data_IF_803577021100
#
_entry.id   IF_803577021100
#
_cell.length_a   1.000
_cell.length_b   1.000
_cell.length_c   1.000
_cell.angle_alpha   90.00
_cell.angle_beta   90.00
_cell.angle_gamma   90.00
#
_symmetry.space_group_name_H-M   'P 1'
#
loop_
_entity.id
_entity.type
_entity.pdbx_description
1 polymer ?
#
# COMPACT_ATOMS: atom_id res chain seq x y z
N UNK A 1 -8.21 -13.84 29.96
CA UNK A 1 -10.06 -14.07 30.52
C UNK A 1 -11.05 -13.69 29.78
N UNK A 2 -10.34 -14.00 28.38
CA UNK A 2 -11.62 -13.63 27.36
C UNK A 2 -12.08 -12.45 27.18
N UNK A 3 -11.59 -11.18 28.06
CA UNK A 3 -12.54 -9.63 28.14
C UNK A 3 -11.93 -9.31 26.92
N UNK A 4 -13.09 -8.24 26.53
CA UNK A 4 -12.62 -6.97 25.45
C UNK A 4 -12.60 -5.76 25.65
N UNK A 5 -12.73 -5.60 27.35
CA UNK A 5 -12.97 -4.45 27.70
C UNK A 5 -11.31 -4.16 27.85
N UNK A 6 -10.78 -2.70 27.83
CA UNK A 6 -9.83 -2.06 28.01
C UNK A 6 -10.57 -0.74 29.00
N UNK A 7 -9.39 -0.94 29.88
CA UNK A 7 -9.40 0.64 30.50
C UNK A 7 -8.20 1.43 30.77
N UNK A 8 -7.76 2.33 29.53
CA UNK A 8 -6.59 2.65 29.20
C UNK A 8 -6.93 4.33 29.57
N UNK A 9 -5.80 4.23 30.76
CA UNK A 9 -5.73 5.75 31.80
C UNK A 9 -4.41 6.18 31.14
N UNK A 10 -4.44 7.47 31.60
CA UNK A 10 -3.83 8.81 31.24
C UNK A 10 -2.89 8.26 32.51
N UNK A 11 -1.29 8.12 31.72
CA UNK A 11 -0.18 7.80 32.96
C UNK A 11 0.56 9.07 32.57
N UNK A 12 1.03 9.60 31.23
CA UNK A 12 1.74 11.12 31.24
C UNK A 12 2.11 11.19 29.50
N UNK A 13 2.69 11.98 29.73
CA UNK A 13 3.20 12.64 27.96
C UNK A 13 4.88 12.94 27.91
N UNK A 14 5.80 12.73 26.58
CA UNK A 14 6.52 13.57 26.51
C UNK A 14 6.45 14.32 25.29
N UNK A 15 7.87 15.22 24.67
CA UNK A 15 7.86 15.89 23.30
C UNK A 15 8.96 15.51 23.17
N UNK A 16 9.69 15.38 21.87
CA UNK A 16 10.49 14.71 21.22
C UNK A 16 10.66 15.15 19.91
N UNK A 17 11.99 15.60 19.37
CA UNK A 17 12.09 17.01 18.31
C UNK A 17 12.31 15.31 17.04
N UNK A 18 11.48 16.02 15.80
CA UNK A 18 11.81 14.95 14.90
C UNK A 18 10.74 14.18 15.04
N UNK A 19 10.28 13.82 13.73
CA UNK A 19 9.33 12.49 13.49
C UNK A 19 9.79 11.13 14.19
N UNK A 20 8.51 10.17 14.73
CA UNK A 20 9.18 9.08 15.22
C UNK A 20 9.05 8.25 13.94
N UNK A 21 10.03 7.06 14.16
CA UNK A 21 9.91 5.83 13.30
C UNK A 21 8.92 4.79 12.54
N UNK A 22 8.68 4.48 12.04
CA UNK A 22 7.94 3.43 11.64
C UNK A 22 8.55 2.49 11.26
N UNK A 23 8.88 1.45 11.58
CA UNK A 23 9.22 -0.03 11.55
C UNK A 23 8.47 -0.74 10.93
N UNK A 24 8.86 -1.16 9.55
CA UNK A 24 8.18 -2.54 8.37
C UNK A 24 6.88 -1.42 7.60
N UNK A 25 6.67 -0.25 8.35
CA UNK A 25 5.57 0.25 7.81
C UNK A 25 6.16 1.83 6.65
N UNK A 26 4.87 2.15 6.05
CA UNK A 26 4.95 3.63 5.58
C UNK A 26 4.86 4.36 6.44
N UNK A 27 5.61 5.93 6.17
CA UNK A 27 5.52 7.18 7.38
C UNK A 27 5.81 8.30 6.55
N UNK A 28 5.23 9.81 6.90
CA UNK A 28 5.82 10.27 6.84
C UNK A 28 7.32 10.92 7.44
N UNK A 29 8.31 11.16 6.62
CA UNK A 29 9.92 11.19 7.52
C UNK A 29 10.05 12.50 7.52
N UNK A 30 11.07 13.35 8.69
CA UNK A 30 11.34 14.68 8.89
C UNK A 30 12.91 14.51 9.35
N UNK A 31 13.56 15.48 8.78
CA UNK A 31 14.75 16.14 10.16
C UNK A 31 14.61 16.31 11.53
N UNK A 32 15.33 16.51 12.04
CA UNK A 32 15.10 16.93 13.49
C UNK A 32 14.54 17.78 13.82
N UNK A 33 14.68 19.26 13.20
CA UNK A 33 14.28 20.53 13.34
C UNK A 33 12.82 20.70 12.29
N UNK A 34 12.89 19.89 11.14
CA UNK A 34 11.38 19.99 11.10
C UNK A 34 9.98 20.12 11.86
N UNK A 35 10.27 19.22 12.80
CA UNK A 35 8.85 18.59 13.15
C UNK A 35 8.86 18.38 14.27
N UNK A 36 8.19 18.43 15.45
CA UNK A 36 8.10 18.06 17.13
C UNK A 36 6.87 16.53 16.82
N UNK A 37 7.34 16.11 17.87
CA UNK A 37 6.46 14.69 18.42
C UNK A 37 5.90 14.47 20.04
N UNK A 38 4.36 14.57 20.05
CA UNK A 38 3.90 14.71 21.48
C UNK A 38 3.59 12.71 20.94
N UNK A 39 4.18 12.38 22.49
CA UNK A 39 3.26 10.81 22.68
C UNK A 39 2.86 11.24 23.97
N UNK A 40 1.54 10.88 24.19
CA UNK A 40 0.74 10.05 25.25
C UNK A 40 0.87 9.09 25.52
N UNK A 41 1.05 8.55 26.31
CA UNK A 41 0.95 6.99 27.18
C UNK A 41 -0.22 6.90 28.36
N UNK A 42 -0.82 6.13 27.83
CA UNK A 42 -2.10 5.29 28.41
C UNK A 42 -1.82 4.01 28.91
N UNK A 43 -2.49 3.52 29.90
CA UNK A 43 -2.18 2.25 30.83
C UNK A 43 -3.40 1.82 31.04
N UNK A 44 -3.40 0.83 31.07
CA UNK A 44 -4.24 -0.64 31.43
C UNK A 44 -3.40 -0.93 32.83
N UNK A 45 -3.33 -0.78 33.70
CA UNK A 45 -2.68 -2.09 34.72
C UNK A 45 -3.38 -3.10 34.83
N UNK A 46 -4.80 -3.58 34.70
CA UNK A 46 -5.11 -5.07 34.86
C UNK A 46 -5.00 -5.88 33.36
N UNK A 47 -4.97 -5.20 32.28
CA UNK A 47 -4.46 -6.43 31.39
C UNK A 47 -2.48 -6.36 31.44
N UNK A 48 -2.00 -5.24 32.52
CA UNK A 48 -0.90 -4.88 31.47
C UNK A 48 0.21 -4.55 30.13
N UNK A 49 -1.12 -3.69 30.12
CA UNK A 49 -0.76 -3.37 28.19
C UNK A 49 -0.95 -1.64 28.53
N UNK A 50 0.19 -0.98 27.60
CA UNK A 50 0.80 0.20 27.71
C UNK A 50 0.21 0.75 26.31
N UNK A 51 -0.32 1.86 26.13
CA UNK A 51 -0.79 2.50 24.74
C UNK A 51 0.01 3.83 24.31
N UNK A 52 0.66 3.85 23.10
CA UNK A 52 1.34 4.89 23.05
C UNK A 52 0.95 6.18 21.98
N UNK A 53 0.16 6.90 21.99
CA UNK A 53 -0.50 7.59 21.27
C UNK A 53 0.64 8.74 20.55
N UNK A 54 0.98 8.75 19.06
CA UNK A 54 1.91 9.19 18.72
C UNK A 54 1.44 10.81 17.80
N UNK A 55 2.01 11.76 17.88
CA UNK A 55 1.61 12.93 16.95
C UNK A 55 2.83 13.78 16.84
N UNK A 56 2.87 13.53 15.11
CA UNK A 56 4.03 14.79 15.04
C UNK A 56 2.97 15.70 13.88
N UNK A 57 3.74 16.84 14.03
CA UNK A 57 3.36 18.20 13.47
C UNK A 57 4.12 18.63 12.93
N UNK A 58 3.79 19.03 11.62
CA UNK A 58 4.69 19.35 10.43
C UNK A 58 4.14 20.67 10.28
N UNK A 59 4.06 21.57 10.65
CA UNK A 59 3.86 23.28 11.16
C UNK A 59 3.63 23.93 9.62
N UNK A 60 4.40 23.93 8.67
CA UNK A 60 4.36 24.57 7.56
C UNK A 60 3.28 24.06 6.04
N UNK A 61 2.92 22.65 6.67
CA UNK A 61 1.85 21.93 5.86
C UNK A 61 0.61 21.83 6.49
N UNK A 62 0.40 22.30 7.72
CA UNK A 62 -0.51 22.24 8.87
C UNK A 62 -1.30 20.80 8.96
N UNK A 63 -0.05 19.92 8.89
CA UNK A 63 -0.03 18.26 8.53
C UNK A 63 0.37 18.06 9.97
N UNK A 64 -0.83 17.20 10.33
CA UNK A 64 -0.81 16.28 11.80
C UNK A 64 -0.14 14.42 11.26
N UNK A 65 0.29 13.92 11.44
CA UNK A 65 0.22 12.36 11.76
C UNK A 65 0.15 11.72 12.92
N UNK A 66 -0.48 10.37 12.50
CA UNK A 66 -0.93 9.84 13.56
C UNK A 66 -0.43 8.44 13.54
N UNK A 67 0.00 7.75 14.56
CA UNK A 67 0.00 6.61 15.01
C UNK A 67 -0.20 5.83 16.53
N UNK A 68 -0.47 4.46 16.82
CA UNK A 68 -0.47 4.09 17.94
C UNK A 68 0.05 3.09 18.14
N UNK A 69 1.01 2.63 19.07
CA UNK A 69 1.64 1.89 19.79
C UNK A 69 1.29 0.91 20.68
N UNK A 70 1.33 -0.50 20.71
CA UNK A 70 0.35 -1.04 21.90
C UNK A 70 1.42 -2.03 21.91
N UNK A 71 1.74 -1.86 23.47
CA UNK A 71 3.08 -2.97 24.36
C UNK A 71 2.22 -3.71 25.41
N UNK A 72 2.63 -5.03 25.10
CA UNK A 72 2.20 -6.28 25.98
C UNK A 72 3.36 -6.02 26.89
N UNK A 73 3.35 -5.38 28.21
CA UNK A 73 4.23 -5.37 29.29
C UNK A 73 3.76 -6.53 29.99
N UNK A 74 2.97 -7.35 29.92
CA UNK A 74 2.09 -8.55 30.57
C UNK A 74 3.11 -9.92 30.61
N UNK A 75 3.04 -10.92 31.27
CA UNK A 75 3.61 -12.38 30.72
C UNK A 75 2.70 -12.77 29.71
N UNK A 76 1.48 -13.06 29.86
CA UNK A 76 0.69 -13.64 28.76
C UNK A 76 0.35 -12.94 27.47
N UNK A 77 -0.12 -13.31 26.51
CA UNK A 77 -0.60 -13.37 25.49
C UNK A 77 -1.64 -12.59 25.45
N UNK A 78 -1.56 -11.59 24.36
CA UNK A 78 -3.19 -10.83 24.58
C UNK A 78 -3.06 -10.89 22.61
N UNK A 79 -4.53 -10.58 22.27
CA UNK A 79 -5.21 -10.65 21.08
C UNK A 79 -5.74 -8.92 21.10
N UNK A 80 -5.15 -9.00 20.01
CA UNK A 80 -5.98 -7.18 19.58
C UNK A 80 -6.99 -7.67 18.70
N UNK A 81 -8.22 -7.44 18.90
CA UNK A 81 -8.84 -7.73 17.58
C UNK A 81 -9.64 -6.63 16.78
N UNK A 82 -9.07 -5.30 17.13
CA UNK A 82 -9.28 -3.87 16.51
C UNK A 82 -8.24 -2.84 17.23
N UNK A 83 -7.17 -2.35 16.39
CA UNK A 83 -6.43 -1.11 16.74
C UNK A 83 -6.51 0.03 15.38
N UNK A 84 -7.43 1.27 15.97
CA UNK A 84 -6.79 2.40 14.97
C UNK A 84 -6.04 3.05 14.80
N UNK A 85 -6.00 3.74 13.85
CA UNK A 85 -4.53 4.82 13.86
C UNK A 85 -5.45 5.48 13.85
N UNK A 86 -6.43 6.21 13.64
CA UNK A 86 -6.96 7.85 14.05
C UNK A 86 -8.36 7.53 14.67
N UNK A 87 -8.62 8.35 15.66
CA UNK A 87 -9.75 8.80 16.42
C UNK A 87 -9.86 9.97 16.10
N UNK A 88 -10.82 10.75 16.02
CA UNK A 88 -11.15 12.64 15.60
C UNK A 88 -12.89 12.52 16.61
N UNK A 89 -12.94 13.11 17.35
CA UNK A 89 -14.38 13.49 17.16
C UNK A 89 -14.38 14.87 17.15
N UNK A 90 -15.70 15.43 16.80
CA UNK A 90 -16.31 16.80 16.52
C UNK A 90 -17.89 17.22 17.36
N UNK A 91 -17.94 18.42 18.01
CA UNK A 91 -19.22 18.81 18.39
C UNK A 91 -19.86 19.33 17.68
N UNK A 92 -20.13 18.68 16.50
CA UNK A 92 -21.23 18.67 15.67
C UNK A 92 -21.65 17.38 14.87
N UNK A 93 -22.37 17.84 14.04
CA UNK A 93 -23.01 16.64 12.95
C UNK A 93 -23.46 17.01 11.69
N UNK A 94 -23.61 18.58 11.20
CA UNK A 94 -24.16 19.40 10.51
C UNK A 94 -22.62 19.36 9.59
N UNK A 95 -21.85 18.34 9.35
CA UNK A 95 -21.17 18.30 8.05
C UNK A 95 -21.81 17.31 6.85
N UNK A 96 -21.00 17.55 5.73
CA UNK A 96 -21.14 16.55 5.14
C UNK A 96 -19.71 14.92 5.03
N UNK A 97 -20.01 14.02 4.66
CA UNK A 97 -19.10 13.16 3.93
C UNK A 97 -18.33 12.56 2.87
N UNK A 98 -17.09 13.03 2.41
CA UNK A 98 -16.49 12.52 1.16
C UNK A 98 -16.11 11.65 1.15
N UNK A 99 -16.12 10.59 0.61
CA UNK A 99 -15.46 9.11 0.03
C UNK A 99 -15.41 9.50 -1.53
N UNK A 100 -14.23 8.39 -1.61
CA UNK A 100 -13.62 8.34 -3.32
C UNK A 100 -13.87 6.70 -3.71
N UNK A 101 -14.48 6.53 -4.43
CA UNK A 101 -15.25 5.37 -4.87
C UNK A 101 -15.16 5.46 -6.49
N UNK A 102 -15.96 3.88 -6.95
CA UNK A 102 -15.55 3.34 -8.16
C UNK A 102 -15.08 2.30 -8.58
N UNK A 103 -14.62 2.07 -10.01
CA UNK A 103 -13.93 1.23 -10.45
C UNK A 103 -12.90 1.37 -11.43
N UNK A 104 -12.16 -0.04 -11.75
CA UNK A 104 -11.57 -0.26 -12.70
C UNK A 104 -11.53 1.32 -13.76
N UNK A 105 -10.57 1.79 -14.33
CA UNK A 105 -10.51 2.88 -15.41
C UNK A 105 -11.81 4.05 -14.79
N UNK A 106 -11.85 4.38 -13.51
CA UNK A 106 -12.85 4.98 -13.41
C UNK A 106 -13.17 5.38 -11.66
N UNK A 107 -11.44 4.92 -10.98
CA UNK A 107 -10.73 5.11 -9.80
C UNK A 107 -11.14 6.53 -8.78
N UNK A 108 -11.44 6.54 -7.77
CA UNK A 108 -11.74 7.86 -7.08
C UNK A 108 -12.28 8.49 -7.50
N UNK A 109 -13.49 8.53 -8.00
CA UNK A 109 -14.79 9.26 -8.09
C UNK A 109 -15.38 9.84 -6.64
N UNK A 110 -15.31 10.84 -6.93
CA UNK A 110 -15.90 11.54 -5.15
C UNK A 110 -17.50 11.18 -5.45
N UNK A 111 -17.71 10.75 -4.11
CA UNK A 111 -19.21 10.98 -3.34
C UNK A 111 -18.94 11.34 -2.34
N UNK A 112 -20.23 12.35 -2.30
CA UNK A 112 -20.31 13.68 -1.30
C UNK A 112 -21.86 13.57 -0.23
N UNK A 113 -21.67 13.00 0.83
CA UNK A 113 -23.35 12.68 1.46
C UNK A 113 -23.22 13.37 3.28
N UNK A 114 -24.95 13.97 3.19
CA UNK A 114 -24.52 14.68 4.58
C UNK A 114 -24.58 13.84 5.89
N UNK A 115 -23.67 13.93 7.02
CA UNK A 115 -23.96 12.88 8.03
C UNK A 115 -24.98 12.60 8.62
N UNK A 116 -25.54 11.21 8.41
CA UNK A 116 -26.70 11.21 9.35
C UNK A 116 -26.31 10.08 10.82
N UNK A 117 -27.38 9.71 11.71
CA UNK A 117 -27.25 9.47 12.39
C UNK A 117 -27.02 7.64 12.13
N UNK A 118 -26.37 6.90 13.40
CA UNK A 118 -25.86 5.77 13.13
C UNK A 118 -24.19 5.61 12.68
N UNK A 119 -23.88 5.06 11.97
CA UNK A 119 -22.40 4.67 10.96
C UNK A 119 -22.28 4.52 10.40
N UNK A 120 -21.22 5.64 9.34
CA UNK A 120 -21.35 5.79 8.04
C UNK A 120 -20.48 5.10 7.59
N UNK A 121 -19.95 4.22 6.78
CA UNK A 121 -18.23 3.30 6.58
C UNK A 121 -17.75 3.58 5.40
N UNK A 122 -16.83 3.30 4.89
CA UNK A 122 -15.98 2.83 3.80
C UNK A 122 -14.78 1.91 3.99
N UNK A 123 -14.66 0.85 3.41
CA UNK A 123 -13.53 0.55 3.69
C UNK A 123 -13.54 -0.98 2.45
N UNK A 124 -12.06 -1.70 2.88
CA UNK A 124 -11.49 -3.01 2.15
C UNK A 124 -11.56 -3.74 2.66
N UNK A 125 -12.27 -5.24 2.52
CA UNK A 125 -12.10 -5.98 2.86
C UNK A 125 -10.75 -7.40 1.68
N UNK A 126 -10.06 -6.64 0.55
CA UNK A 126 -9.58 -7.49 -0.40
C UNK A 126 -8.51 -7.91 -0.26
N UNK A 127 -7.62 -7.60 0.62
CA UNK A 127 -6.34 -7.67 1.14
C UNK A 127 -5.68 -6.50 0.17
N UNK A 128 -6.13 -5.57 -0.30
CA UNK A 128 -5.54 -4.46 -1.17
C UNK A 128 -6.85 -3.24 -0.20
N UNK A 129 -6.35 -2.16 -0.62
CA UNK A 129 -6.89 -1.08 -0.45
C UNK A 129 -8.53 -0.62 -1.43
N UNK A 130 -8.06 -1.26 -2.38
CA UNK A 130 -8.81 -1.54 -3.76
C UNK A 130 -9.38 -0.07 -4.25
N UNK A 131 -9.83 -0.53 -5.52
CA UNK A 131 -10.51 0.09 -6.52
C UNK A 131 -11.71 0.86 -5.99
N UNK A 132 -13.01 0.30 -5.64
CA UNK A 132 -13.99 0.42 -5.05
C UNK A 132 -13.94 1.64 -3.89
N UNK A 133 -12.52 2.03 -3.12
CA UNK A 133 -12.18 2.64 -1.95
C UNK A 133 -11.61 3.17 -1.60
N UNK A 134 -10.89 3.99 -1.69
CA UNK A 134 -9.34 4.78 -1.11
C UNK A 134 -9.41 4.92 -0.08
N UNK A 135 -8.51 4.77 1.13
CA UNK A 135 -8.33 4.70 2.19
C UNK A 135 -8.18 6.73 2.56
N UNK A 136 -8.78 7.01 2.14
CA UNK A 136 -8.41 8.82 2.27
C UNK A 136 -10.42 9.31 1.97
N UNK A 137 -10.56 10.04 2.98
CA UNK A 137 -11.80 10.64 3.17
C UNK A 137 -12.28 12.85 3.91
N UNK A 138 -13.11 12.90 3.56
CA UNK A 138 -12.71 14.09 4.17
C UNK A 138 -14.35 14.16 4.83
N UNK A 139 -14.14 15.07 6.46
CA UNK A 139 -15.11 15.64 7.03
C UNK A 139 -15.64 17.25 6.52
N UNK A 140 -16.36 18.20 6.01
CA UNK A 140 -16.37 19.36 5.65
C UNK A 140 -17.86 19.70 6.09
N UNK A 141 -17.41 21.39 6.04
CA UNK A 141 -18.57 21.79 6.09
C UNK A 141 -19.83 21.75 4.59
N UNK A 142 -20.94 21.74 5.02
CA UNK A 142 -22.35 21.26 3.65
C UNK A 142 -21.56 22.21 2.47
N UNK A 143 -21.14 23.42 2.84
CA UNK A 143 -21.36 24.53 1.57
C UNK A 143 -19.87 24.50 1.20
N UNK A 144 -19.09 23.53 1.79
CA UNK A 144 -17.25 22.98 1.46
C UNK A 144 -17.36 23.12 -0.03
N UNK A 145 -16.62 23.66 -1.12
CA UNK A 145 -16.33 23.53 -2.19
C UNK A 145 -14.26 24.16 -2.45
N UNK A 146 -14.18 24.27 -3.63
CA UNK A 146 -12.32 24.32 -3.53
C UNK A 146 -11.75 25.54 -3.17
N UNK A 147 -12.56 26.81 -2.68
CA UNK A 147 -11.99 27.94 -2.31
C UNK A 147 -12.57 28.20 -0.87
N UNK A 148 -13.46 27.91 -0.37
CA UNK A 148 -14.36 28.03 0.90
C UNK A 148 -14.77 26.64 1.72
N UNK A 149 -15.02 27.36 2.60
CA UNK A 149 -15.31 26.24 3.76
C UNK A 149 -14.30 25.25 4.66
N UNK A 150 -14.40 25.10 6.11
CA UNK A 150 -13.83 24.12 6.75
C UNK A 150 -13.58 22.84 6.11
N UNK A 151 -12.45 21.97 5.96
CA UNK A 151 -12.43 20.36 5.51
C UNK A 151 -11.79 19.79 6.28
N UNK A 152 -11.64 18.75 6.62
CA UNK A 152 -10.64 17.88 7.49
C UNK A 152 -10.26 16.22 6.60
N UNK A 153 -9.39 16.80 5.80
CA UNK A 153 -8.95 15.26 4.89
C UNK A 153 -8.23 14.33 6.11
N UNK A 154 -8.29 13.43 6.20
CA UNK A 154 -7.76 11.96 6.64
C UNK A 154 -7.42 11.22 5.62
N UNK A 155 -6.04 10.75 5.80
CA UNK A 155 -4.75 9.50 4.97
C UNK A 155 -4.73 8.64 6.12
N UNK A 156 -4.93 7.17 5.49
CA UNK A 156 -4.14 6.28 6.39
C UNK A 156 -3.31 5.79 5.23
N UNK A 157 -1.82 5.32 5.18
CA UNK A 157 -0.61 5.23 4.76
C UNK A 157 -0.79 4.07 4.80
N UNK A 158 -1.77 3.06 4.18
CA UNK A 158 -1.87 1.37 4.66
C UNK A 158 -1.99 1.27 3.27
N UNK A 159 -1.70 -0.29 2.45
CA UNK A 159 -2.26 -1.05 1.51
C UNK A 159 -3.17 -2.09 1.46
N UNK A 160 -3.63 -2.29 2.95
CA UNK A 160 -4.39 -3.46 3.02
C UNK A 160 -6.01 -3.03 2.92
N UNK A 161 -6.38 -4.14 3.63
CA UNK A 161 -7.57 -4.07 4.79
C UNK A 161 -7.88 -2.74 5.71
N UNK A 162 -8.87 -1.70 5.02
CA UNK A 162 -9.01 -0.39 6.04
C UNK A 162 -10.13 -0.09 5.81
N UNK A 163 -10.53 0.56 6.88
CA UNK A 163 -12.00 1.11 7.42
C UNK A 163 -11.50 2.32 7.60
N UNK A 164 -12.49 3.21 7.52
CA UNK A 164 -12.76 4.83 7.56
C UNK A 164 -14.45 4.82 7.73
N UNK A 165 -14.50 5.10 9.18
CA UNK A 165 -16.00 5.02 9.58
C UNK A 165 -16.35 6.77 10.44
N UNK A 166 -17.21 7.30 10.33
CA UNK A 166 -18.20 8.14 11.28
C UNK A 166 -19.32 7.77 11.56
N UNK A 167 -19.49 8.01 12.83
CA UNK A 167 -19.92 7.99 13.55
C UNK A 167 -21.08 8.84 14.48
N UNK A 168 -22.23 9.11 13.91
CA UNK A 168 -22.66 10.05 14.75
C UNK A 168 -23.73 10.02 16.01
N UNK A 169 -23.11 10.33 16.90
CA UNK A 169 -24.23 10.10 18.34
C UNK A 169 -25.22 10.70 18.40
N UNK A 170 -26.23 10.42 19.57
CA UNK A 170 -27.64 11.06 19.82
C UNK A 170 -27.40 12.52 20.68
N UNK A 171 -25.97 12.43 20.98
CA UNK A 171 -25.72 13.73 21.40
C UNK A 171 -25.13 14.69 20.80
N UNK A 172 -25.92 15.03 19.25
CA UNK A 172 -25.05 15.68 17.99
C UNK A 172 -23.79 16.12 18.00
N UNK A 173 -22.87 15.20 18.35
CA UNK A 173 -21.71 14.51 18.22
C UNK A 173 -21.17 13.50 17.28
N UNK A 174 -20.34 13.77 16.60
CA UNK A 174 -19.42 12.63 15.12
C UNK A 174 -18.49 11.95 16.18
N UNK A 175 -17.58 11.15 15.52
CA UNK A 175 -16.05 10.41 15.59
C UNK A 175 -16.07 9.70 14.28
N UNK A 176 -14.87 10.40 14.06
CA UNK A 176 -13.97 9.71 12.91
C UNK A 176 -13.06 8.33 13.06
N UNK A 177 -13.34 7.40 12.71
CA UNK A 177 -12.13 6.36 13.27
C UNK A 177 -11.83 5.70 11.89
N UNK A 178 -10.31 5.26 12.01
CA UNK A 178 -9.89 5.01 10.87
C UNK A 178 -8.67 4.19 10.89
N UNK A 179 -8.45 3.24 10.35
CA UNK A 179 -7.19 1.86 10.49
C UNK A 179 -7.00 0.88 9.71
N UNK A 180 -6.98 -0.30 10.35
CA UNK A 180 -6.60 -1.39 9.77
C UNK A 180 -7.89 -1.97 10.14
N UNK A 181 -8.92 -2.62 8.72
CA UNK A 181 -10.57 -3.10 8.27
C UNK A 181 -10.55 -4.27 10.38
N UNK A 182 -11.59 -4.13 10.56
CA UNK A 182 -11.58 -5.25 12.22
C UNK A 182 -12.00 -7.11 11.89
N UNK A 183 -12.75 -6.82 10.31
CA UNK A 183 -12.89 -7.97 9.82
C UNK A 183 -11.97 -8.84 9.51
N UNK A 184 -11.56 -9.82 9.49
CA UNK A 184 -10.57 -11.08 10.02
C UNK A 184 -9.10 -10.50 10.83
N UNK A 185 -9.24 -9.15 11.14
CA UNK A 185 -7.72 -8.62 11.89
C UNK A 185 -8.10 -9.28 13.25
N UNK A 186 -7.07 -10.21 13.74
CA UNK A 186 -6.98 -10.52 15.41
C UNK A 186 -5.13 -11.22 15.02
N UNK A 187 -4.61 -10.12 16.16
CA UNK A 187 -3.30 -10.07 15.90
C UNK A 187 -2.73 -10.50 17.22
N UNK A 188 -1.91 -11.90 17.34
CA UNK A 188 -1.23 -12.08 18.59
C UNK A 188 -0.34 -11.12 19.03
N UNK A 189 -0.02 -10.74 20.46
CA UNK A 189 1.10 -10.31 20.46
C UNK A 189 1.06 -10.97 22.61
N UNK A 190 2.72 -11.27 21.76
CA UNK A 190 3.66 -11.55 23.54
C UNK A 190 3.71 -11.44 24.01
N UNK A 191 4.11 -11.55 25.04
CA UNK A 191 4.78 -10.72 26.19
C UNK A 191 6.25 -10.10 25.69
N UNK A 192 6.27 -8.48 26.14
CA UNK A 192 7.42 -7.99 25.86
C UNK A 192 6.75 -7.44 24.30
N UNK A 193 6.27 -7.93 23.69
CA UNK A 193 6.02 -7.59 22.11
C UNK A 193 5.14 -5.96 21.62
N UNK A 194 5.57 -5.47 20.66
CA UNK A 194 4.87 -4.20 20.41
C UNK A 194 4.15 -4.76 18.50
N UNK A 195 2.75 -3.62 19.04
CA UNK A 195 2.26 -3.76 17.73
C UNK A 195 2.03 -2.21 17.01
N UNK A 196 2.29 -1.95 16.19
CA UNK A 196 2.15 -0.46 15.71
C UNK A 196 1.31 -0.53 14.50
N UNK A 197 0.29 0.60 14.76
CA UNK A 197 -0.87 0.84 13.83
C UNK A 197 0.07 1.39 12.42
N UNK A 198 -0.72 1.41 11.20
CA UNK A 198 -1.06 2.09 10.12
C UNK A 198 -0.40 3.59 10.53
N UNK A 199 0.21 4.42 10.24
CA UNK A 199 0.46 5.79 10.44
C UNK A 199 -1.54 6.67 9.28
N UNK A 200 -1.80 7.52 10.37
CA UNK A 200 -2.61 8.16 9.58
C UNK A 200 -2.24 9.73 9.61
N UNK A 201 -2.57 10.59 8.29
CA UNK A 201 -2.27 11.90 7.81
C UNK A 201 -3.36 12.99 8.12
N UNK A 202 -3.34 14.02 8.82
CA UNK A 202 -4.34 14.87 8.83
C UNK A 202 -4.55 15.93 8.23
N UNK A 203 -4.70 16.70 8.03
CA UNK A 203 -4.91 18.09 7.09
C UNK A 203 -6.55 19.23 7.66
N UNK A 204 -6.42 20.24 8.25
CA UNK A 204 -7.79 20.45 8.17
C UNK A 204 -7.59 22.11 7.43
N UNK A 205 -7.73 22.64 6.44
CA UNK A 205 -8.06 23.86 5.89
C UNK A 205 -9.51 24.05 6.28
N UNK A 206 -9.06 26.03 6.32
CA UNK A 206 -9.99 26.57 6.87
C UNK A 206 -10.72 27.45 5.20
N UNK A 207 -10.18 27.05 4.45
CA UNK A 207 -10.29 28.05 2.81
C UNK A 207 -10.60 26.35 1.78
N UNK A 208 -11.65 25.77 1.79
CA UNK A 208 -11.70 24.89 1.12
C UNK A 208 -10.90 23.34 0.55
N UNK A 209 -11.20 22.75 -0.04
CA UNK A 209 -10.31 21.12 -0.89
C UNK A 209 -9.56 22.09 -1.71
N UNK A 210 -9.08 23.28 -2.14
CA UNK A 210 -7.76 23.32 -2.97
C UNK A 210 -7.19 24.31 -2.00
N UNK A 211 -6.83 24.62 -1.15
CA UNK A 211 -5.66 24.64 -0.07
C UNK A 211 -5.44 23.34 0.75
N UNK A 212 -6.70 22.39 0.74
CA UNK A 212 -6.62 20.77 1.43
C UNK A 212 -5.47 20.29 0.77
N UNK A 213 -5.94 20.01 -0.41
CA UNK A 213 -4.94 19.02 -1.38
C UNK A 213 -3.64 19.41 -1.62
N UNK A 214 -3.58 20.89 -2.19
CA UNK A 214 -2.47 21.55 -2.28
C UNK A 214 -0.97 21.11 -0.86
N UNK A 215 -1.66 21.55 0.40
CA UNK A 215 -0.89 21.15 1.27
C UNK A 215 -0.38 19.20 1.40
N UNK A 216 -1.56 18.34 1.08
CA UNK A 216 -0.89 17.18 1.45
C UNK A 216 -0.22 17.19 0.27
N UNK A 217 -0.19 17.77 -1.10
CA UNK A 217 0.95 17.25 -2.49
C UNK A 217 2.52 17.86 -2.09
N UNK A 218 2.64 19.24 -1.13
CA UNK A 218 3.37 19.87 -0.93
C UNK A 218 4.09 18.57 0.49
N UNK A 219 3.76 18.31 1.26
CA UNK A 219 4.03 17.44 2.54
C UNK A 219 4.57 16.22 1.85
N UNK A 220 3.59 15.21 0.56
CA UNK A 220 3.56 14.25 -0.21
C UNK A 220 5.05 13.93 -0.52
N UNK A 221 5.22 15.65 -1.62
CA UNK A 221 6.76 15.55 -2.36
C UNK A 221 7.96 15.73 -1.26
N UNK A 222 7.63 16.59 -0.11
CA UNK A 222 8.27 16.64 0.30
C UNK A 222 8.86 15.64 1.60
N UNK A 223 8.28 15.15 2.32
CA UNK A 223 8.17 13.65 3.38
C UNK A 223 7.61 12.30 3.37
N UNK A 224 7.55 12.34 2.00
CA UNK A 224 6.89 10.73 1.95
C UNK A 224 7.23 10.36 0.85
N UNK A 225 7.30 11.06 -0.31
CA UNK A 225 7.91 9.88 -1.96
C UNK A 225 9.78 10.08 -1.37
N UNK A 226 9.99 8.51 -1.66
CA UNK A 226 11.54 8.40 -1.76
C UNK A 226 12.16 8.21 -3.35
N UNK A 227 11.18 8.36 -4.49
CA UNK A 227 11.18 7.94 -5.72
C UNK A 227 12.61 8.78 -6.21
N UNK A 228 13.40 8.41 -7.65
CA UNK A 228 14.34 8.58 -7.90
C UNK A 228 14.36 10.23 -8.57
N UNK A 229 13.15 10.38 -8.77
CA UNK A 229 12.48 11.38 -9.70
C UNK A 229 11.64 12.70 -8.32
N UNK A 230 12.33 12.57 -6.87
CA UNK A 230 11.33 13.80 -6.31
C UNK A 230 12.14 14.84 -6.64
N UNK A 231 11.30 16.07 -6.76
CA UNK A 231 11.41 17.34 -6.90
C UNK A 231 12.04 17.44 -8.58
N UNK A 232 11.71 16.58 -9.32
CA UNK A 232 12.05 16.39 -10.51
C UNK A 232 11.15 16.13 -11.62
N UNK A 233 11.35 16.08 -13.02
CA UNK A 233 10.18 15.67 -14.15
C UNK A 233 10.25 14.48 -14.18
N UNK A 234 9.38 13.96 -14.20
CA UNK A 234 9.43 12.03 -14.41
C UNK A 234 9.62 11.59 -15.91
N UNK A 235 10.44 10.88 -16.58
CA UNK A 235 10.49 10.91 -18.01
C UNK A 235 9.42 10.16 -18.59
N UNK A 236 9.02 10.69 -19.74
CA UNK A 236 7.46 10.30 -21.12
C UNK A 236 7.92 8.58 -21.09
N UNK A 237 6.81 8.02 -21.08
CA UNK A 237 6.78 6.45 -20.95
C UNK A 237 5.95 6.46 -22.54
N UNK A 238 6.18 4.73 -22.62
CA UNK A 238 5.24 4.63 -23.79
C UNK A 238 5.47 2.82 -23.23
N UNK A 239 4.71 2.45 -22.79
CA UNK A 239 3.96 0.60 -22.66
C UNK A 239 3.97 -0.24 -23.96
N UNK A 240 4.36 -1.32 -24.11
CA UNK A 240 3.79 -2.13 -25.34
C UNK A 240 2.53 -2.99 -24.76
N UNK A 241 1.70 -2.96 -23.92
CA UNK A 241 0.67 -3.52 -23.26
C UNK A 241 -0.17 -3.12 -24.73
N UNK A 242 -1.26 -2.47 -24.69
CA UNK A 242 -2.09 -2.02 -25.57
C UNK A 242 -1.68 -2.44 -27.25
N UNK A 243 -0.41 -2.60 -27.39
CA UNK A 243 0.03 -2.41 -28.97
C UNK A 243 0.10 -3.71 -28.99
N UNK A 244 0.51 -4.37 -28.55
CA UNK A 244 1.33 -6.28 -28.86
C UNK A 244 0.65 -7.58 -27.87
N UNK A 245 0.15 -6.96 -26.52
CA UNK A 245 -0.14 -7.77 -25.94
C UNK A 245 0.63 -8.97 -25.22
N UNK A 246 0.45 -10.28 -25.43
CA UNK A 246 1.59 -11.73 -25.17
C UNK A 246 2.15 -11.92 -26.60
N UNK A 247 1.70 -11.18 -27.50
CA UNK A 247 2.52 -11.58 -29.29
C UNK A 247 3.26 -10.53 -29.74
N UNK A 248 4.79 -10.47 -29.18
CA UNK A 248 5.64 -9.38 -29.23
C UNK A 248 6.87 -10.49 -29.77
N UNK A 249 7.60 -10.09 -30.26
CA UNK A 249 9.30 -10.05 -30.50
C UNK A 249 10.52 -9.10 -30.31
N UNK A 250 11.82 -9.33 -30.11
CA UNK A 250 12.25 -8.55 -29.81
C UNK A 250 12.60 -7.24 -30.67
N UNK A 251 12.38 -7.36 -32.24
CA UNK A 251 12.45 -6.55 -33.15
C UNK A 251 11.17 -5.64 -32.92
N UNK A 252 10.04 -6.71 -33.08
CA UNK A 252 8.38 -5.26 -32.84
C UNK A 252 8.47 -4.57 -31.76
N UNK A 253 9.26 -4.68 -30.44
CA UNK A 253 9.42 -3.76 -29.54
C UNK A 253 10.35 -2.93 -29.92
N UNK A 254 11.43 -3.16 -30.65
CA UNK A 254 12.16 -2.09 -31.22
C UNK A 254 12.07 -1.02 -32.02
N UNK A 255 11.30 -1.40 -32.83
CA UNK A 255 10.07 -0.50 -34.15
C UNK A 255 9.73 0.43 -33.06
N UNK A 256 8.62 -0.47 -32.10
CA UNK A 256 8.00 0.45 -31.26
C UNK A 256 8.18 1.32 -30.48
N UNK A 257 9.78 1.17 -29.66
CA UNK A 257 10.97 2.25 -29.50
C UNK A 257 11.45 3.25 -30.28
N UNK A 258 11.82 2.52 -31.64
CA UNK A 258 12.10 3.87 -32.62
C UNK A 258 11.41 4.70 -33.05
N UNK A 259 10.23 4.31 -33.04
CA UNK A 259 8.86 5.64 -33.58
C UNK A 259 8.86 6.22 -32.16
N UNK A 260 8.81 5.69 -30.87
CA UNK A 260 8.44 6.34 -29.89
C UNK A 260 9.74 7.05 -29.62
N UNK A 261 10.77 6.90 -29.99
CA UNK A 261 12.02 8.05 -29.47
C UNK A 261 11.66 9.29 -30.52
N UNK A 262 11.53 8.87 -32.31
CA UNK A 262 11.54 10.07 -32.75
C UNK A 262 10.81 10.86 -32.39
N UNK A 263 8.96 10.55 -31.25
CA UNK A 263 8.62 11.78 -31.27
C UNK A 263 8.91 12.11 -29.41
N UNK A 264 10.15 12.21 -29.55
CA UNK A 264 10.55 12.26 -27.98
C UNK A 264 10.55 11.99 -26.39
N UNK A 265 9.65 10.44 -26.76
CA UNK A 265 9.54 9.73 -25.70
C UNK A 265 10.89 9.11 -24.94
N UNK A 266 10.93 8.94 -23.79
CA UNK A 266 12.27 8.93 -23.06
C UNK A 266 12.49 7.63 -22.62
N UNK A 267 11.24 6.99 -22.20
CA UNK A 267 11.62 5.63 -21.40
C UNK A 267 10.20 4.61 -22.07
N UNK A 268 10.84 3.61 -22.67
CA UNK A 268 10.51 2.00 -23.13
C UNK A 268 10.08 0.90 -21.91
N UNK A 269 8.81 0.68 -21.83
CA UNK A 269 8.84 -0.03 -21.20
C UNK A 269 8.14 -1.54 -21.33
N UNK A 270 8.51 -2.51 -21.15
CA UNK A 270 8.21 -4.23 -21.60
C UNK A 270 7.47 -4.86 -20.98
N UNK A 271 5.97 -4.76 -20.76
CA UNK A 271 4.58 -5.46 -20.09
C UNK A 271 4.89 -7.09 -20.12
N UNK A 272 4.02 -7.54 -19.40
CA UNK A 272 3.76 -8.95 -19.62
C UNK A 272 4.18 -9.60 -20.70
N UNK A 273 4.51 -11.06 -20.53
CA UNK A 273 4.77 -11.75 -21.76
C UNK A 273 6.07 -12.28 -21.67
N UNK A 274 7.32 -11.50 -21.24
CA UNK A 274 8.97 -11.65 -21.89
C UNK A 274 9.10 -12.95 -21.29
N UNK A 275 8.43 -13.55 -19.89
CA UNK A 275 9.57 -14.35 -19.48
C UNK A 275 8.71 -15.78 -19.46
N UNK A 276 9.67 -16.77 -19.26
CA UNK A 276 8.73 -18.45 -18.96
C UNK A 276 8.30 -18.81 -20.57
N UNK A 277 7.05 -19.62 -20.23
CA UNK A 277 6.09 -19.73 -21.71
C UNK A 277 5.03 -19.06 -21.67
N UNK A 278 4.99 -17.90 -21.15
CA UNK A 278 3.86 -16.46 -20.78
C UNK A 278 3.44 -15.60 -22.26
N UNK A 279 2.15 -16.76 -22.97
CA UNK A 279 2.01 -16.53 -23.74
C UNK A 279 0.23 -15.84 -24.05
N UNK A 280 0.01 -15.74 -22.82
CA UNK A 280 -1.81 -15.98 -21.92
C UNK A 280 -1.80 -15.55 -20.09
N UNK A 281 -2.82 -15.36 -20.04
CA UNK A 281 -2.92 -15.35 -18.48
C UNK A 281 -2.60 -16.26 -17.89
N UNK A 282 -2.81 -17.58 -18.48
CA UNK A 282 -3.16 -18.96 -17.06
C UNK A 282 -1.77 -19.90 -17.47
N UNK A 283 -0.48 -19.05 -17.96
CA UNK A 283 0.68 -20.22 -17.52
C UNK A 283 2.08 -18.89 -16.90
N UNK A 284 3.03 -19.53 -16.28
CA UNK A 284 4.31 -18.94 -16.47
C UNK A 284 4.74 -17.61 -15.03
N UNK A 285 3.18 -17.37 -14.49
CA UNK A 285 3.77 -16.12 -13.46
C UNK A 285 4.27 -17.02 -12.24
N UNK A 286 5.23 -16.52 -11.85
CA UNK A 286 6.33 -16.80 -11.05
C UNK A 286 7.51 -17.29 -11.62
N UNK A 287 7.63 -17.25 -12.89
CA UNK A 287 8.96 -17.94 -13.53
C UNK A 287 9.81 -16.66 -14.05
N UNK A 288 10.26 -16.03 -13.20
CA UNK A 288 10.93 -14.79 -13.74
C UNK A 288 12.52 -15.43 -14.71
N UNK A 289 12.21 -15.92 -15.75
CA UNK A 289 13.50 -16.47 -16.67
C UNK A 289 12.95 -15.82 -17.73
N UNK A 290 14.11 -14.95 -18.63
CA UNK A 290 14.07 -14.61 -19.95
C UNK A 290 13.55 -15.68 -21.12
N UNK A 291 12.16 -15.54 -21.66
CA UNK A 291 11.47 -16.09 -22.59
C UNK A 291 12.89 -16.07 -24.32
N UNK A 292 13.70 -17.03 -24.27
CA UNK A 292 14.66 -16.38 -25.36
C UNK A 292 14.32 -16.48 -26.61
N UNK A 293 13.10 -17.57 -26.78
CA UNK A 293 12.20 -17.64 -28.40
C UNK A 293 11.70 -15.85 -28.84
N UNK A 294 11.50 -15.24 -27.71
CA UNK A 294 10.82 -13.90 -27.83
C UNK A 294 12.01 -12.93 -27.89
N UNK A 295 12.81 -12.82 -27.09
CA UNK A 295 13.85 -12.29 -26.76
C UNK A 295 15.23 -12.60 -27.48
N UNK A 296 15.40 -13.49 -28.41
CA UNK A 296 16.87 -13.66 -28.96
C UNK A 296 18.08 -12.84 -28.29
N UNK A 297 18.90 -13.47 -27.74
CA UNK A 297 20.08 -12.62 -27.33
C UNK A 297 19.75 -12.29 -26.17
N UNK A 298 18.63 -12.81 -25.34
CA UNK A 298 18.02 -12.15 -23.80
C UNK A 298 17.95 -10.61 -23.77
N UNK A 299 17.48 -9.89 -22.27
CA UNK A 299 17.20 -8.83 -22.22
C UNK A 299 18.51 -7.89 -22.36
N UNK A 300 19.68 -8.44 -22.66
CA UNK A 300 20.75 -7.39 -23.21
C UNK A 300 21.11 -6.96 -24.12
N UNK A 301 20.48 -7.68 -25.19
CA UNK A 301 20.24 -7.67 -26.24
C UNK A 301 19.06 -6.56 -26.82
N UNK A 302 18.12 -6.67 -26.55
CA UNK A 302 17.27 -5.90 -26.58
C UNK A 302 17.35 -4.58 -25.52
N UNK A 303 18.00 -4.56 -24.43
CA UNK A 303 18.25 -3.03 -23.57
C UNK A 303 18.94 -2.10 -24.51
N UNK A 304 20.00 -3.06 -25.48
CA UNK A 304 21.16 -2.13 -25.68
C UNK A 304 20.86 -1.41 -27.50
N UNK A 305 19.38 -2.28 -27.89
CA UNK A 305 19.01 -1.95 -29.00
C UNK A 305 18.15 -0.22 -28.65
N UNK A 306 17.47 -0.23 -27.58
CA UNK A 306 16.73 0.13 -26.91
C UNK A 306 17.38 1.81 -26.57
N UNK A 307 18.33 1.57 -25.57
CA UNK A 307 19.74 2.45 -25.34
C UNK A 307 20.11 2.71 -26.44
N UNK A 308 20.62 2.53 -27.25
CA UNK A 308 21.30 3.47 -28.80
C UNK A 308 20.10 4.18 -29.38
N UNK A 309 19.01 3.87 -28.95
CA UNK A 309 18.02 5.25 -29.62
C UNK A 309 17.79 6.14 -28.18
N UNK A 310 18.84 6.37 -27.70
CA UNK A 310 18.93 7.65 -26.36
C UNK A 310 17.67 7.45 -25.15
N UNK A 311 16.80 5.81 -25.36
CA UNK A 311 15.74 5.75 -24.89
C UNK A 311 16.37 5.02 -23.49
N UNK A 312 15.67 5.26 -22.25
CA UNK A 312 15.59 4.18 -20.68
C UNK A 312 14.81 3.42 -21.03
N UNK A 313 15.15 2.07 -20.33
CA UNK A 313 14.25 0.90 -20.23
C UNK A 313 13.78 0.39 -19.00
N UNK A 314 12.53 0.04 -19.31
CA UNK A 314 11.64 -0.35 -17.94
C UNK A 314 11.02 -1.90 -18.00
N UNK A 315 10.75 -2.80 -16.82
CA UNK A 315 10.58 -3.72 -16.92
C UNK A 315 8.74 -4.13 -16.23
N UNK A 316 7.81 -4.82 -16.70
CA UNK A 316 6.73 -5.02 -15.81
C UNK A 316 7.03 -6.76 -15.15
N UNK A 317 6.47 -6.61 -13.80
CA UNK A 317 6.52 -7.88 -13.41
C UNK A 317 5.35 -7.67 -12.52
N UNK A 318 4.76 -9.29 -11.76
CA UNK A 318 3.80 -9.42 -11.31
C UNK A 318 4.09 -10.38 -10.06
N UNK A 319 4.73 -9.84 -8.86
CA UNK A 319 5.71 -11.10 -7.97
C UNK A 319 4.82 -11.33 -7.30
N UNK A 320 3.82 -11.23 -6.93
CA UNK A 320 2.87 -11.77 -5.56
C UNK A 320 1.85 -12.40 -6.02
N UNK A 321 1.76 -13.01 -7.86
CA UNK A 321 1.21 -13.78 -8.29
C UNK A 321 1.37 -15.03 -8.65
N UNK A 322 0.76 -16.04 -8.73
CA UNK A 322 1.44 -17.71 -9.18
C UNK A 322 0.38 -17.82 -10.15
N UNK A 323 0.91 -18.69 -11.00
CA UNK A 323 -0.12 -19.68 -11.66
C UNK A 323 -0.13 -21.11 -11.73
N UNK A 324 -1.12 -22.05 -11.68
CA UNK A 324 -0.82 -23.12 -11.22
C UNK A 324 0.07 -24.23 -12.29
N UNK A 325 -0.08 -23.22 -13.62
CA UNK A 325 1.01 -23.84 -14.42
C UNK A 325 2.43 -23.04 -14.55
N UNK A 326 2.82 -23.36 -13.46
CA UNK A 326 4.32 -22.81 -13.41
C UNK A 326 5.18 -23.81 -12.98
N UNK A 327 5.99 -23.55 -12.82
CA UNK A 327 7.76 -23.99 -12.43
C UNK A 327 7.63 -24.15 -11.06
N UNK A 328 7.37 -22.93 -10.61
CA UNK A 328 7.29 -22.45 -8.56
C UNK A 328 5.99 -23.02 -8.53
N UNK A 329 4.93 -23.02 -8.88
CA UNK A 329 4.13 -23.54 -8.15
C UNK A 329 3.95 -25.21 -8.11
N UNK A 330 4.31 -26.19 -9.43
CA UNK A 330 4.56 -27.21 -9.54
C UNK A 330 6.03 -27.72 -8.18
N UNK A 331 7.13 -26.73 -7.59
CA UNK A 331 7.21 -26.91 -7.30
C UNK A 331 7.18 -26.84 -5.68
N UNK A 332 6.39 -25.51 -5.54
CA UNK A 332 6.07 -25.33 -3.94
C UNK A 332 4.40 -25.03 -3.97
N UNK A 333 3.88 -26.14 -3.93
CA UNK A 333 2.28 -25.56 -4.16
C UNK A 333 1.89 -24.69 -2.47
N UNK A 334 2.64 -25.19 -1.58
CA UNK A 334 2.16 -24.71 -0.53
C UNK A 334 2.65 -23.32 -0.19
N UNK A 335 3.34 -22.73 -1.53
CA UNK A 335 3.30 -21.31 -1.43
C UNK A 335 2.09 -19.90 -1.49
N UNK A 336 0.88 -20.96 -1.90
CA UNK A 336 -0.19 -20.17 -2.12
C UNK A 336 -0.82 -20.20 -1.50
N UNK A 337 -1.97 -18.96 -0.66
CA UNK A 337 -2.63 -18.63 0.03
C UNK A 337 -3.41 -19.51 -0.96
N UNK A 338 -4.14 -20.83 0.33
CA UNK A 338 -5.56 -21.53 0.09
C UNK A 338 -5.74 -22.38 1.40
N UNK A 339 -7.22 -22.30 1.37
CA UNK A 339 -7.38 -23.07 2.33
C UNK A 339 -8.13 -24.59 2.03
N UNK A 340 -6.98 -25.66 3.27
CA UNK A 340 -6.53 -26.84 2.96
C UNK A 340 -7.61 -27.32 2.65
N UNK A 341 -7.82 -28.49 1.74
CA UNK A 341 -8.87 -29.07 1.17
C UNK A 341 -10.21 -28.45 0.86
N UNK A 342 -9.66 -27.26 0.33
CA UNK A 342 -11.00 -26.67 -0.43
C UNK A 342 -10.33 -26.28 -2.30
N UNK A 343 -10.95 -26.61 -3.01
CA UNK A 343 -10.73 -25.62 -4.56
C UNK A 343 -10.44 -24.12 -4.21
N UNK A 344 -9.37 -23.79 -4.79
CA UNK A 344 -8.83 -22.36 -4.75
C UNK A 344 -9.25 -21.70 -5.49
N UNK A 345 -9.72 -20.29 -4.65
CA UNK A 345 -10.77 -19.42 -6.17
C UNK A 345 -9.58 -18.90 -6.60
N UNK A 346 -9.77 -18.68 -8.18
CA UNK A 346 -8.88 -18.11 -9.18
C UNK A 346 -9.18 -16.78 -9.73
N UNK A 347 -8.75 -15.73 -9.93
CA UNK A 347 -9.14 -14.26 -10.35
C UNK A 347 -7.90 -14.33 -11.44
N UNK A 348 -8.42 -13.98 -12.73
CA UNK A 348 -7.12 -14.14 -13.87
C UNK A 348 -6.61 -15.29 -13.74
N UNK A 349 -7.03 -16.35 -13.67
CA UNK A 349 -6.38 -17.68 -13.85
C UNK A 349 -5.13 -17.81 -12.60
N UNK A 350 -4.61 -16.49 -11.81
CA UNK A 350 -3.58 -16.65 -11.02
C UNK A 350 -4.31 -17.37 -9.51
N UNK A 351 -3.13 -17.74 -8.50
CA UNK A 351 -3.55 -17.44 -6.98
C UNK A 351 -2.64 -16.51 -6.69
N UNK A 352 -2.82 -16.28 -5.57
CA UNK A 352 -1.42 -15.32 -4.50
C UNK A 352 -0.45 -16.01 -3.84
N UNK A 353 0.81 -15.51 -4.02
CA UNK A 353 1.53 -16.17 -2.70
C UNK A 353 1.44 -15.56 -1.64
N UNK A 354 2.01 -16.73 -0.37
CA UNK A 354 1.96 -16.00 1.07
C UNK A 354 3.24 -15.15 1.05
N UNK A 355 3.18 -13.75 1.29
CA UNK A 355 4.03 -13.01 1.24
C UNK A 355 4.05 -12.62 3.04
N UNK A 356 3.21 -13.76 4.01
CA UNK A 356 3.71 -13.67 5.74
C UNK A 356 4.76 -14.40 5.57
N UNK A 357 5.14 -15.15 4.41
CA UNK A 357 6.42 -16.07 4.64
C UNK A 357 7.69 -15.21 4.05
N UNK A 358 8.59 -15.35 5.30
CA UNK A 358 10.22 -15.35 4.74
C UNK A 358 10.52 -15.98 3.83
N UNK A 359 10.37 -16.74 3.37
CA UNK A 359 11.19 -17.79 2.37
C UNK A 359 10.79 -17.76 1.24
N UNK A 360 8.80 -17.58 1.15
CA UNK A 360 8.26 -16.96 -0.79
C UNK A 360 9.04 -15.55 -0.77
N UNK A 361 9.39 -14.75 0.14
CA UNK A 361 9.34 -13.72 -0.25
C UNK A 361 11.57 -13.18 -0.53
N UNK A 362 12.01 -14.56 -0.21
CA UNK A 362 13.22 -14.66 -0.35
C UNK A 362 13.32 -14.94 -1.61
N UNK A 363 13.06 -16.32 -2.00
CA UNK A 363 13.06 -16.30 -3.06
C UNK A 363 12.54 -15.69 -4.40
N UNK A 364 10.91 -15.10 -4.01
CA UNK A 364 10.55 -13.96 -4.84
C UNK A 364 12.19 -12.66 -5.07
N UNK A 365 12.67 -11.92 -4.32
CA UNK A 365 13.17 -10.91 -4.36
C UNK A 365 14.46 -11.69 -4.92
N UNK A 366 15.22 -12.59 -4.71
CA UNK A 366 16.44 -13.41 -5.14
C UNK A 366 15.73 -13.35 -7.22
N UNK A 367 15.00 -14.17 -7.17
CA UNK A 367 14.30 -13.91 -8.97
C UNK A 367 14.33 -12.67 -9.54
N UNK A 368 14.08 -11.48 -8.79
CA UNK A 368 13.83 -10.17 -9.23
C UNK A 368 15.07 -9.66 -9.32
N UNK A 369 16.05 -9.83 -8.58
CA UNK A 369 17.70 -9.34 -8.46
C UNK A 369 18.52 -9.77 -9.45
N UNK A 370 18.21 -11.17 -9.85
CA UNK A 370 18.80 -12.06 -11.12
C UNK A 370 18.27 -10.43 -12.81
N UNK A 371 16.93 -11.00 -12.39
CA UNK A 371 16.71 -9.42 -13.37
C UNK A 371 16.72 -8.04 -13.66
N UNK A 372 16.80 -7.78 -12.63
CA UNK A 372 17.43 -6.25 -12.21
C UNK A 372 18.97 -6.16 -12.09
N UNK A 373 19.67 -7.22 -12.43
CA UNK A 373 21.15 -7.14 -12.48
C UNK A 373 21.33 -7.25 -13.40
N UNK A 374 20.98 -8.05 -14.47
CA UNK A 374 21.60 -8.88 -15.75
C UNK A 374 21.79 -7.33 -17.04
N UNK A 375 21.00 -6.18 -16.92
CA UNK A 375 20.64 -4.86 -17.72
C UNK A 375 20.35 -4.16 -16.91
N UNK A 376 20.67 -2.47 -17.37
CA UNK A 376 20.17 -1.38 -16.89
C UNK A 376 19.02 -1.30 -16.98
N UNK A 377 17.97 -1.31 -16.26
CA UNK A 377 16.79 -1.17 -15.48
C UNK A 377 16.39 0.29 -14.90
N UNK A 378 15.12 1.38 -15.61
CA UNK A 378 15.61 2.63 -14.69
C UNK A 378 14.07 2.73 -14.72
N UNK A 379 13.07 1.53 -14.38
CA UNK A 379 11.45 1.61 -14.02
C UNK A 379 10.96 0.47 -14.39
N UNK A 380 10.84 -0.23 -13.27
CA UNK A 380 9.63 -1.29 -12.29
C UNK A 380 8.12 -1.37 -12.71
N UNK A 381 7.53 -1.76 -13.63
CA UNK A 381 6.14 -1.47 -13.06
C UNK A 381 5.98 -2.72 -12.45
N UNK A 382 5.65 -2.76 -10.98
CA UNK A 382 4.89 -3.38 -9.98
C UNK A 382 3.35 -3.64 -10.16
N UNK A 383 3.12 -4.86 -10.52
CA UNK A 383 1.60 -5.16 -10.99
C UNK A 383 1.40 -5.80 -9.91
N UNK A 384 -0.50 -6.46 -9.68
CA UNK A 384 -1.26 -7.33 -8.96
C UNK A 384 -2.71 -7.19 -8.93
N UNK A 385 -2.92 -8.27 -9.94
CA UNK A 385 -4.61 -7.95 -10.86
C UNK A 385 -5.39 -8.59 -10.52
N UNK A 386 -5.04 -9.03 -9.25
CA UNK A 386 -6.66 -9.92 -8.34
C UNK A 386 -6.18 -9.45 -6.76
N UNK A 387 -7.75 -9.95 -6.01
CA UNK A 387 -7.69 -9.14 -5.00
C UNK A 387 -7.22 -10.95 -3.87
N UNK A 388 -7.29 -10.86 -2.79
CA UNK A 388 -7.57 -11.81 -1.62
C UNK A 388 -8.25 -12.63 -1.55
N UNK A 389 -8.62 -13.12 -1.70
CA UNK A 389 -9.30 -14.12 -1.30
C UNK A 389 -10.00 -15.71 -0.35
N UNK A 390 -9.17 -16.69 -0.64
CA UNK A 390 -8.58 -17.64 -0.04
C UNK A 390 -7.57 -17.64 1.61
N UNK A 391 -7.88 -16.34 2.06
CA UNK A 391 -6.47 -16.36 2.88
C UNK A 391 -6.21 -17.32 4.06
N UNK A 392 -5.42 -17.95 3.96
CA UNK A 392 -5.12 -19.02 4.82
C UNK A 392 -3.27 -19.48 4.38
N UNK A 393 -2.51 -18.96 5.15
CA UNK A 393 -0.90 -19.29 5.50
C UNK A 393 -1.02 -20.58 6.32
N UNK A 394 -0.52 -21.77 5.38
CA UNK A 394 -0.14 -23.25 5.98
C UNK A 394 1.24 -23.05 7.15
N UNK A 395 1.81 -22.07 7.43
CA UNK A 395 2.86 -21.92 8.81
C UNK A 395 2.04 -21.47 9.63
N UNK A 396 1.07 -21.26 9.80
CA UNK A 396 0.43 -20.02 10.50
C UNK A 396 -0.69 -21.38 11.30
N UNK A 397 -0.59 -21.25 12.71
CA UNK A 397 -2.19 -22.06 13.39
C UNK A 397 -3.02 -21.48 13.24
N UNK A 398 -4.01 -22.18 12.98
CA UNK A 398 -5.44 -21.70 13.38
C UNK A 398 -5.42 -20.25 13.90
N UNK A 399 -5.23 -20.20 15.60
CA UNK A 399 -5.52 -19.21 16.35
C UNK A 399 -4.94 -17.83 15.49
N UNK A 400 -4.08 -18.17 14.28
CA UNK A 400 -3.36 -16.76 14.26
C UNK A 400 -3.52 -16.59 12.82
N UNK A 401 -4.74 -17.28 11.99
CA UNK A 401 -4.64 -16.61 10.33
C UNK A 401 -5.15 -15.12 10.56
N UNK A 402 -5.96 -14.79 11.86
CA UNK A 402 -6.20 -13.47 11.93
C UNK A 402 -5.11 -12.50 11.55
N UNK A 403 -4.37 -12.91 11.40
CA UNK A 403 -2.77 -12.01 11.37
C UNK A 403 -2.21 -11.84 9.80
N UNK A 404 -2.99 -12.98 8.86
CA UNK A 404 -2.54 -13.19 7.50
C UNK A 404 -2.39 -12.18 6.71
N UNK A 405 -3.71 -11.01 6.57
CA UNK A 405 -3.99 -10.12 5.81
C UNK A 405 -2.76 -9.17 6.05
N UNK A 406 -2.42 -8.67 7.30
CA UNK A 406 -1.48 -7.65 7.71
C UNK A 406 -0.22 -8.08 7.96
N UNK A 407 0.09 -9.55 7.70
CA UNK A 407 1.48 -10.11 7.55
C UNK A 407 1.54 -9.89 6.30
N UNK A 408 0.72 -10.20 5.39
CA UNK A 408 1.03 -10.62 3.58
C UNK A 408 1.65 -8.64 3.25
N UNK A 409 0.58 -7.58 3.96
CA UNK A 409 1.04 -6.49 3.78
C UNK A 409 2.41 -5.88 4.25
N UNK A 410 2.43 -6.28 5.28
CA UNK A 410 4.16 -6.01 5.93
C UNK A 410 5.20 -6.66 5.25
N UNK A 411 4.68 -8.16 4.54
CA UNK A 411 5.93 -8.65 3.75
C UNK A 411 5.63 -8.00 1.70
N UNK A 412 5.03 -7.52 1.66
CA UNK A 412 5.05 -6.43 0.46
C UNK A 412 6.07 -5.48 1.01
N UNK A 413 6.01 -4.68 1.53
CA UNK A 413 6.70 -3.50 2.35
C UNK A 413 7.81 -4.10 2.48
N UNK A 414 7.99 -5.06 3.15
CA UNK A 414 10.08 -5.45 3.42
C UNK A 414 10.34 -5.68 1.57
N UNK A 415 9.45 -6.05 1.30
CA UNK A 415 10.21 -6.50 -0.49
C UNK A 415 10.21 -4.99 -1.30
N UNK A 416 9.49 -4.16 -1.04
CA UNK A 416 9.71 -2.30 -1.60
C UNK A 416 10.90 -2.11 -0.95
N UNK A 417 10.58 -2.66 0.32
CA UNK A 417 11.88 -1.36 0.82
C UNK A 417 13.65 -2.05 0.71
N UNK A 418 13.80 -3.81 0.37
CA UNK A 418 14.63 -3.73 0.17
C UNK A 418 15.29 -3.82 -1.98
N UNK A 419 13.75 -3.38 -2.79
CA UNK A 419 14.09 -3.13 -4.18
C UNK A 419 14.55 -1.44 -3.93
N UNK A 420 13.84 -0.39 -2.69
CA UNK A 420 14.41 1.16 -2.75
C UNK A 420 16.10 1.11 -2.07
N UNK A 421 16.25 0.11 -1.16
CA UNK A 421 17.54 0.28 -0.87
C UNK A 421 18.77 -0.70 -1.91
N UNK A 422 18.93 -1.37 -2.49
CA UNK A 422 19.14 -1.86 -3.42
C UNK A 422 19.68 -1.84 -5.38
N UNK A 423 17.99 -0.87 -5.44
CA UNK A 423 18.03 -0.63 -6.60
C UNK A 423 17.63 0.87 -6.60
N UNK A 424 18.11 2.28 -5.83
CA UNK A 424 17.60 3.19 -5.29
C UNK A 424 17.76 4.19 -6.74
N UNK A 425 18.09 3.66 -7.61
CA UNK A 425 17.83 4.46 -9.09
C UNK A 425 16.62 4.45 -10.21
N UNK A 426 15.93 2.96 -9.92
CA UNK A 426 14.62 1.93 -10.47
C UNK A 426 13.51 3.45 -10.39
N UNK A 427 12.63 3.96 -10.75
CA UNK A 427 11.33 3.90 -10.66
C UNK A 427 10.37 3.39 -10.15
N UNK A 428 9.52 2.83 -9.18
CA UNK A 428 9.08 2.22 -9.18
C UNK A 428 7.22 2.09 -9.63
N UNK A 429 6.59 2.12 -10.22
CA UNK A 429 5.29 2.12 -10.62
C UNK A 429 4.20 1.37 -9.59
N UNK A 430 3.60 1.62 -9.10
CA UNK A 430 2.31 0.89 -8.19
C UNK A 430 1.21 0.59 -8.83
N UNK A 431 0.80 -0.65 -10.32
CA UNK A 431 -0.01 -1.17 -10.25
C UNK A 431 -0.83 -1.85 -10.02
N UNK A 432 -2.53 -2.01 -10.16
CA UNK A 432 -2.87 -3.19 -9.41
C UNK A 432 -4.22 -3.36 -10.09
N UNK A 433 -3.96 -3.47 -11.28
CA UNK A 433 -5.31 -3.68 -12.42
C UNK A 433 -5.36 -2.12 -12.68
N UNK A 434 -4.54 -1.03 -12.52
CA UNK A 434 -4.57 0.32 -12.34
C UNK A 434 -4.81 0.43 -11.23
N UNK A 435 -5.44 1.57 -10.49
CA UNK A 435 -5.20 2.29 -9.20
C UNK A 435 -5.83 1.25 -8.22
N UNK A 436 -6.07 -0.12 -8.31
CA UNK A 436 -6.42 -0.61 -7.21
C UNK A 436 -5.46 -0.53 -5.33
N UNK A 437 -4.34 -0.42 -5.53
CA UNK A 437 -2.98 0.09 -4.71
C UNK A 437 -2.89 1.47 -4.69
N UNK A 438 -3.76 2.68 -5.36
CA UNK A 438 -3.02 4.18 -4.89
C UNK A 438 -3.35 4.38 -3.79
N UNK A 439 -2.43 4.91 -2.65
CA UNK A 439 -2.70 4.81 -1.39
C UNK A 439 -1.17 5.28 -0.95
N UNK A 440 -1.36 6.57 -0.17
CA UNK A 440 -0.15 6.75 0.87
C UNK A 440 0.80 5.67 1.12
N UNK A 441 0.59 4.84 1.21
CA UNK A 441 1.17 3.68 1.78
C UNK A 441 2.19 3.43 0.34
N UNK A 442 1.53 3.29 -0.75
CA UNK A 442 1.98 2.91 -2.14
C UNK A 442 3.06 3.80 -2.56
N UNK A 443 2.35 5.51 -2.06
CA UNK A 443 3.15 6.15 -2.82
C UNK A 443 4.99 6.70 -1.92
N UNK A 444 4.86 5.93 -0.68
CA UNK A 444 6.13 5.55 0.50
C UNK A 444 7.25 4.94 -0.77
N UNK A 445 7.28 4.41 -1.43
CA UNK A 445 8.03 3.97 -2.38
C UNK A 445 8.46 3.99 -3.41
#
# INVERSE_FOLDING_TARGET
NGSHTADMRYEGFRLEKGKYAMEGLPGFYSNEDETETLVITLKDAAAQVDMELYYSVFEDYDLITRTVRVVNQGTEEIRLCRCASLCLDFLRTDMDFITFNACHLMERCMDRGALRSGIQSVGSVRGISSHQHNPFVILCDRGADEDTGICYGAMLLYSGNFEAAVECSQYENSRLVMGIHPYHFCWTLAAGQVFTTPEAAIICSPNGFGQMSRQYHRAIRRHLLRDPYTGRRKPVLVNNWEATYFDFTADRLADIAREAAALGIELFVMDDGWFGSRNNDNCSLGDWQVNLDKLPGGLEALVSRIKNMGMKFGIWMEPEMVNEDSDLYRAHPDWALQVPGRAPSRGRGQLVLDFSRKDVRDHIYDQMKKVLSCVEISYLKWDMNRSLTDVWSVTLPARRQGEVYHRYVLGIYDLLERLHRDYPHILIEGCCGGGGRFDGGMLYY
#
